data_IF_302102511734
#
_entry.id   IF_302102511734
#
_cell.length_a   1.000
_cell.length_b   1.000
_cell.length_c   1.000
_cell.angle_alpha   90.00
_cell.angle_beta   90.00
_cell.angle_gamma   90.00
#
_symmetry.space_group_name_H-M   'P 1'
#
loop_
_entity.id
_entity.type
_entity.pdbx_description
1 polymer ?
#
# COMPACT_ATOMS: atom_id res chain seq x y z
N UNK A 1 6.76 0.39 -15.82
CA UNK A 1 7.04 -0.01 -13.94
C UNK A 1 6.44 1.52 -13.76
N UNK A 2 5.24 0.72 -12.94
CA UNK A 2 4.18 1.84 -12.39
C UNK A 2 4.62 3.10 -11.23
N UNK A 3 4.64 3.96 -11.45
CA UNK A 3 4.88 5.06 -10.40
C UNK A 3 3.83 4.74 -9.31
N UNK A 4 4.08 5.11 -7.74
CA UNK A 4 3.11 4.54 -7.02
C UNK A 4 3.34 6.59 -6.35
N UNK A 5 2.64 7.47 -5.77
CA UNK A 5 2.69 8.60 -5.31
C UNK A 5 3.05 7.98 -4.20
N UNK A 6 3.51 8.53 -3.13
CA UNK A 6 4.10 8.55 -1.67
C UNK A 6 2.63 8.47 -0.53
N UNK A 7 1.86 9.67 -1.15
CA UNK A 7 0.54 9.52 -0.52
C UNK A 7 -0.71 7.81 -0.48
N UNK A 8 -0.15 7.39 -1.62
CA UNK A 8 -1.04 5.93 -2.13
C UNK A 8 -0.13 4.67 -1.10
N UNK A 9 0.91 4.73 -1.10
CA UNK A 9 1.62 4.01 -0.38
C UNK A 9 2.02 4.59 1.14
N UNK A 10 1.63 5.93 1.95
CA UNK A 10 0.96 5.89 2.77
C UNK A 10 -0.55 5.66 3.32
N UNK A 11 -1.74 5.70 2.23
CA UNK A 11 -3.52 5.36 2.71
C UNK A 11 -2.96 3.81 2.71
N UNK A 12 -1.77 2.70 1.91
CA UNK A 12 -2.05 1.41 1.85
C UNK A 12 -1.60 1.31 3.55
N UNK A 13 -0.90 1.83 4.52
CA UNK A 13 -0.24 1.53 5.68
C UNK A 13 -1.39 1.96 6.70
N UNK A 14 -2.70 2.21 6.47
CA UNK A 14 -3.95 2.73 7.20
C UNK A 14 -4.92 1.36 7.12
N UNK A 15 -4.95 1.23 5.73
CA UNK A 15 -6.18 0.55 5.56
C UNK A 15 -5.65 -1.03 5.42
N UNK A 16 -4.76 -1.58 4.73
CA UNK A 16 -4.18 -2.91 4.60
C UNK A 16 -4.09 -3.69 5.58
N UNK A 17 -3.60 -3.57 6.77
CA UNK A 17 -3.27 -4.32 7.88
C UNK A 17 -4.62 -4.59 8.71
N UNK A 18 -5.77 -3.82 7.74
CA UNK A 18 -6.79 -4.49 8.65
C UNK A 18 -7.49 -5.69 7.74
N UNK A 19 -7.14 -5.43 6.46
CA UNK A 19 -7.63 -6.51 5.08
C UNK A 19 -7.11 -7.63 5.07
N UNK A 20 -5.67 -7.84 5.72
CA UNK A 20 -4.90 -8.65 5.76
C UNK A 20 -4.90 -9.36 7.09
N UNK A 21 -5.15 -8.82 7.94
CA UNK A 21 -4.83 -9.26 9.57
C UNK A 21 -4.02 -9.33 9.69
N UNK A 22 -2.62 -8.60 8.85
CA UNK A 22 -0.95 -8.83 9.56
C UNK A 22 -0.96 -7.21 9.00
N UNK A 23 0.26 -7.21 9.91
CA UNK A 23 1.25 -5.50 9.44
C UNK A 23 1.77 -6.00 8.68
N UNK A 24 1.92 -5.17 7.93
CA UNK A 24 3.14 -4.93 6.69
C UNK A 24 3.99 -3.54 6.42
N UNK A 25 4.93 -3.79 6.11
CA UNK A 25 6.62 -2.97 5.99
C UNK A 25 6.20 -2.23 5.24
N UNK A 26 7.57 -1.42 4.79
CA UNK A 26 8.10 -0.41 4.06
C UNK A 26 7.36 -0.83 2.27
N UNK A 27 7.13 -2.03 2.15
CA UNK A 27 6.71 -2.32 0.45
C UNK A 27 4.89 -2.25 0.13
N UNK A 28 4.97 -1.27 0.88
CA UNK A 28 3.34 -0.99 0.65
C UNK A 28 2.78 -0.45 -0.36
N UNK A 29 3.37 0.19 -1.38
CA UNK A 29 3.74 0.97 -3.15
C UNK A 29 3.37 -0.11 -3.71
N UNK A 30 3.65 -1.46 -3.51
CA UNK A 30 3.52 -2.70 -4.21
C UNK A 30 2.36 -3.34 -4.26
N UNK A 31 1.55 -3.10 -2.75
CA UNK A 31 0.28 -3.46 -3.12
C UNK A 31 -0.81 -2.15 -3.97
N UNK A 32 -0.48 -1.14 -3.48
CA UNK A 32 -1.69 0.03 -4.19
C UNK A 32 -1.36 -0.03 -5.78
N UNK A 33 0.23 -0.43 -6.27
CA UNK A 33 0.24 -0.59 -7.31
C UNK A 33 -0.37 -2.18 -7.99
N UNK A 34 -0.33 -2.95 -7.39
CA UNK A 34 -1.50 -4.17 -7.88
C UNK A 34 -2.65 -3.58 -7.44
N UNK A 35 -3.29 -3.22 -7.21
CA UNK A 35 -4.55 -2.50 -6.53
C UNK A 35 -5.15 -1.89 -7.88
N UNK A 36 -3.89 -0.90 -8.63
CA UNK A 36 -3.94 0.09 -9.77
C UNK A 36 -4.11 -0.91 -10.79
N UNK A 37 -3.33 -2.04 -10.98
CA UNK A 37 -3.41 -2.80 -11.61
C UNK A 37 -4.68 -3.65 -11.78
N UNK A 38 -4.98 -4.34 -10.68
CA UNK A 38 -6.52 -4.75 -10.65
C UNK A 38 -7.57 -3.80 -11.13
N UNK A 39 -7.30 -2.14 -10.86
CA UNK A 39 -8.66 -1.84 -11.44
C UNK A 39 -8.47 -1.64 -12.78
N UNK A 40 -7.60 -1.23 -13.56
CA UNK A 40 -7.40 -1.51 -15.28
C UNK A 40 -7.78 -3.08 -15.68
N UNK A 41 -7.27 -4.01 -15.52
CA UNK A 41 -7.70 -4.87 -15.39
C UNK A 41 -8.83 -5.35 -16.11
N UNK A 42 -9.69 -4.58 -15.05
CA UNK A 42 -11.31 -4.27 -14.35
C UNK A 42 -11.99 -3.65 -15.45
N UNK A 43 -11.36 -2.54 -15.41
CA UNK A 43 -11.97 -1.81 -16.97
C UNK A 43 -11.82 -2.32 -18.10
N UNK A 44 -10.68 -2.79 -18.08
CA UNK A 44 -10.83 -3.63 -19.85
C UNK A 44 -11.30 -4.73 -19.82
N UNK A 45 -11.87 -5.07 -18.90
CA UNK A 45 -12.60 -6.61 -19.03
C UNK A 45 -11.27 -7.49 -19.05
N UNK A 46 -9.84 -7.54 -18.51
CA UNK A 46 -9.24 -8.73 -19.01
C UNK A 46 -9.08 -9.21 -17.46
N UNK A 47 -9.20 -10.75 -17.74
CA UNK A 47 -8.69 -11.86 -16.82
C UNK A 47 -7.66 -12.34 -16.80
N UNK A 48 -7.38 -12.34 -15.27
CA UNK A 48 -5.75 -13.18 -15.39
C UNK A 48 -5.74 -12.89 -13.41
N UNK A 49 -4.50 -13.16 -13.19
CA UNK A 49 -3.99 -13.53 -11.65
C UNK A 49 -3.09 -12.31 -11.54
N UNK A 50 -2.95 -11.45 -10.72
CA UNK A 50 -2.04 -10.36 -10.00
C UNK A 50 -1.40 -11.36 -9.10
N UNK A 51 0.17 -11.67 -9.11
CA UNK A 51 1.22 -12.04 -8.22
C UNK A 51 1.78 -11.15 -7.96
N UNK A 52 1.80 -11.13 -6.53
CA UNK A 52 2.54 -9.55 -6.08
C UNK A 52 3.56 -10.50 -4.93
N UNK A 53 5.07 -9.72 -4.95
CA UNK A 53 6.27 -10.62 -3.78
C UNK A 53 6.57 -9.76 -3.05
N UNK A 54 6.23 -9.81 -1.73
CA UNK A 54 6.74 -9.00 -0.61
C UNK A 54 7.73 -10.08 0.33
N UNK A 55 8.68 -9.41 0.61
CA UNK A 55 9.89 -9.94 0.95
C UNK A 55 10.53 -10.01 2.30
N UNK A 56 9.79 -8.47 2.63
CA UNK A 56 10.01 -8.35 4.06
C UNK A 56 8.94 -8.03 5.25
N UNK A 57 8.87 -8.70 6.62
CA UNK A 57 7.52 -8.52 7.22
C UNK A 57 7.97 -6.61 7.90
N UNK A 58 6.88 -6.08 8.22
CA UNK A 58 6.97 -4.41 9.11
C UNK A 58 7.99 -4.31 10.49
N UNK A 59 8.02 -5.51 10.92
CA UNK A 59 8.40 -5.78 12.42
C UNK A 59 10.01 -5.19 12.82
N UNK A 60 10.71 -5.11 11.22
CA UNK A 60 12.26 -4.72 10.88
C UNK A 60 12.46 -3.02 10.92
N UNK A 61 11.34 -2.44 10.83
CA UNK A 61 10.85 -1.14 10.18
C UNK A 61 10.45 -0.57 11.91
N UNK A 62 9.87 -0.89 12.30
CA UNK A 62 9.54 -1.01 13.86
C UNK A 62 9.58 0.70 14.31
N UNK A 63 10.88 1.22 14.09
CA UNK A 63 11.75 2.49 14.89
C UNK A 63 11.60 3.52 13.50
N UNK A 64 11.63 2.99 12.21
CA UNK A 64 11.09 4.34 11.22
C UNK A 64 9.80 5.08 11.11
N UNK A 65 10.47 6.16 11.16
CA UNK A 65 9.40 7.40 11.13
C UNK A 65 7.86 7.47 10.76
N UNK A 66 7.90 6.72 9.97
CA UNK A 66 6.91 6.31 8.70
C UNK A 66 5.51 5.97 9.77
N UNK A 67 5.98 4.80 10.71
CA UNK A 67 5.16 3.74 11.67
C UNK A 67 4.17 5.03 12.53
N UNK A 68 4.84 6.22 12.56
CA UNK A 68 4.16 7.16 14.17
C UNK A 68 3.49 8.41 12.84
N UNK A 69 3.28 8.36 11.66
CA UNK A 69 2.87 9.34 10.95
C UNK A 69 1.26 9.15 10.88
N UNK A 70 0.97 7.69 10.57
CA UNK A 70 -0.45 7.23 9.80
C UNK A 70 -1.43 7.85 10.85
N UNK A 71 -1.22 8.56 12.60
CA UNK A 71 -2.20 9.08 12.88
C UNK A 71 -2.52 10.33 12.31
N UNK A 72 -1.53 11.35 12.21
CA UNK A 72 -1.57 13.06 11.80
C UNK A 72 -1.55 13.16 10.54
N UNK A 73 -1.12 12.10 9.70
CA UNK A 73 -1.00 12.90 7.99
C UNK A 73 -2.28 12.17 6.97
N UNK A 74 -3.23 11.59 7.82
CA UNK A 74 -4.20 11.47 6.40
C UNK A 74 -5.12 12.36 6.68
N UNK A 75 -4.72 13.33 7.88
CA UNK A 75 -6.20 14.60 7.82
C UNK A 75 -5.71 16.01 7.32
N UNK A 76 -4.30 15.96 6.50
CA UNK A 76 -3.97 17.28 6.18
C UNK A 76 -3.49 17.76 4.60
N UNK A 77 -4.03 16.83 3.45
CA UNK A 77 -4.39 16.79 2.47
C UNK A 77 -5.88 17.24 2.00
N UNK A 78 -6.53 18.01 2.55
CA UNK A 78 -7.55 18.77 2.23
C UNK A 78 -7.22 20.25 2.76
N UNK A 79 -6.57 20.98 2.61
CA UNK A 79 -6.61 22.35 1.93
C UNK A 79 -5.85 22.82 0.17
#
# INVERSE_FOLDING_TARGET
MIAVPDAGSIATMSVLPNLLNRRIGFRRALIYAALQLAQTMREHNEAGSIVNLICNLSERYRKTPLCGMTKKCALRDNV
#
